data_IF_229151780742
#
_entry.id   IF_229151780742
#
_cell.length_a   1.000
_cell.length_b   1.000
_cell.length_c   1.000
_cell.angle_alpha   90.00
_cell.angle_beta   90.00
_cell.angle_gamma   90.00
#
_symmetry.space_group_name_H-M   'P 1'
#
loop_
_entity.id
_entity.type
_entity.pdbx_description
1 polymer ?
#
# COMPACT_ATOMS: atom_id res chain seq x y z
N UNK A 1 -34.66 11.66 -33.08
CA UNK A 1 -33.92 12.41 -33.09
C UNK A 1 -33.48 13.20 -31.64
N UNK A 2 -34.65 14.27 -31.02
CA UNK A 2 -34.73 14.50 -29.70
C UNK A 2 -34.64 13.15 -28.53
N UNK A 3 -35.33 12.68 -28.78
CA UNK A 3 -35.39 11.46 -27.38
C UNK A 3 -34.38 10.52 -27.54
N UNK A 4 -33.92 9.85 -28.74
CA UNK A 4 -32.15 9.71 -28.71
C UNK A 4 -31.35 10.36 -27.85
N UNK A 5 -31.36 11.45 -28.44
CA UNK A 5 -30.06 12.72 -27.72
C UNK A 5 -30.02 12.47 -26.44
N UNK A 6 -31.73 12.72 -25.70
CA UNK A 6 -32.18 12.81 -23.97
C UNK A 6 -31.52 11.44 -23.52
N UNK A 7 -31.56 10.15 -23.71
CA UNK A 7 -30.96 9.00 -23.35
C UNK A 7 -30.03 8.56 -23.54
N UNK A 8 -29.31 9.33 -24.47
CA UNK A 8 -27.38 9.55 -24.42
C UNK A 8 -26.94 10.44 -23.50
N UNK A 9 -27.93 11.32 -23.40
CA UNK A 9 -27.22 12.32 -22.40
C UNK A 9 -27.49 11.37 -20.85
N UNK A 10 -28.46 10.91 -20.33
CA UNK A 10 -28.93 10.30 -19.36
C UNK A 10 -27.80 8.93 -19.04
N UNK A 11 -27.54 8.42 -20.22
CA UNK A 11 -26.02 7.36 -19.92
C UNK A 11 -24.88 8.12 -19.79
N UNK A 12 -24.52 9.48 -20.02
CA UNK A 12 -23.15 9.64 -19.90
C UNK A 12 -23.36 10.45 -18.25
N UNK A 13 -24.52 10.56 -18.17
CA UNK A 13 -24.35 11.58 -16.79
C UNK A 13 -24.58 10.21 -15.52
N UNK A 14 -25.33 8.87 -15.84
CA UNK A 14 -25.12 7.51 -14.79
C UNK A 14 -23.55 6.79 -14.93
N UNK A 15 -22.84 7.67 -16.08
CA UNK A 15 -21.56 7.05 -16.05
C UNK A 15 -20.42 7.62 -15.38
N UNK A 16 -20.58 9.03 -14.81
CA UNK A 16 -19.81 10.02 -14.58
C UNK A 16 -20.01 10.19 -12.60
N UNK A 17 -21.25 9.54 -12.47
CA UNK A 17 -21.59 9.41 -11.02
C UNK A 17 -21.09 8.23 -10.32
N UNK A 18 -20.49 7.65 -10.87
CA UNK A 18 -20.26 6.12 -9.95
C UNK A 18 -18.80 5.93 -9.57
N UNK A 19 -17.65 6.87 -10.49
CA UNK A 19 -16.24 7.13 -10.23
C UNK A 19 -15.66 8.12 -8.90
N UNK A 20 -16.60 8.07 -7.99
CA UNK A 20 -16.01 8.34 -6.27
C UNK A 20 -15.61 7.16 -6.14
N UNK A 21 -14.30 6.77 -5.91
CA UNK A 21 -13.53 6.00 -4.96
C UNK A 21 -13.52 6.39 -3.73
N UNK A 22 -14.54 5.94 -2.89
CA UNK A 22 -14.30 6.44 -1.74
C UNK A 22 -13.00 6.29 -0.88
N UNK A 23 -12.11 6.97 -0.63
CA UNK A 23 -11.36 6.10 0.36
C UNK A 23 -11.79 6.10 1.64
N UNK A 24 -11.69 5.26 2.34
CA UNK A 24 -12.39 4.75 3.61
C UNK A 24 -11.41 5.41 4.52
N UNK A 25 -11.94 6.65 5.36
CA UNK A 25 -11.19 7.58 6.14
C UNK A 25 -12.10 6.70 7.23
N UNK A 26 -12.96 5.76 7.49
CA UNK A 26 -13.35 5.13 8.57
C UNK A 26 -12.46 4.12 9.05
N UNK A 27 -12.09 4.38 10.53
CA UNK A 27 -11.37 3.39 11.52
C UNK A 27 -12.36 1.68 11.31
N UNK A 28 -11.65 0.77 10.96
CA UNK A 28 -12.52 -0.68 11.39
C UNK A 28 -13.22 -0.63 13.24
N UNK A 29 -14.09 -0.78 13.00
CA UNK A 29 -15.16 -1.31 13.99
C UNK A 29 -14.46 -2.39 15.47
N UNK A 30 -13.48 -3.17 14.56
CA UNK A 30 -13.37 -4.59 15.07
C UNK A 30 -12.35 -5.16 14.27
N UNK A 31 -11.86 -6.10 14.65
CA UNK A 31 -10.52 -6.64 13.83
C UNK A 31 -11.19 -7.60 13.21
N UNK A 32 -10.61 -8.28 11.73
CA UNK A 32 -11.12 -8.93 10.95
C UNK A 32 -10.88 -10.74 11.18
N UNK A 33 -11.98 -11.17 11.12
CA UNK A 33 -11.29 -12.59 10.78
C UNK A 33 -10.10 -13.22 10.78
N UNK A 34 -9.81 -12.93 9.34
CA UNK A 34 -8.11 -13.52 8.89
C UNK A 34 -7.18 -12.70 9.54
N UNK A 35 -7.13 -11.51 10.16
CA UNK A 35 -6.38 -11.17 11.24
C UNK A 35 -6.10 -11.94 12.52
N UNK A 36 -7.26 -12.48 12.60
CA UNK A 36 -7.07 -13.05 13.46
C UNK A 36 -6.63 -14.68 13.68
N UNK A 37 -6.77 -15.10 12.65
CA UNK A 37 -6.21 -16.37 11.78
C UNK A 37 -4.59 -15.95 11.40
N UNK A 38 -4.47 -14.68 11.27
CA UNK A 38 -2.40 -14.96 11.04
C UNK A 38 -1.68 -14.38 12.70
N UNK A 39 -2.98 -14.12 13.33
CA UNK A 39 -2.34 -13.72 14.87
C UNK A 39 -2.19 -15.52 15.46
N UNK A 40 -3.09 -16.70 14.50
CA UNK A 40 -2.52 -17.90 15.46
C UNK A 40 -0.94 -18.63 15.46
N UNK A 41 -0.42 -17.92 14.26
CA UNK A 41 0.84 -18.56 14.02
C UNK A 41 2.02 -17.40 14.46
N UNK A 42 1.46 -15.78 14.26
CA UNK A 42 2.65 -15.07 14.23
C UNK A 42 3.06 -14.38 15.68
N UNK A 43 2.07 -14.70 16.51
CA UNK A 43 2.52 -14.61 17.91
C UNK A 43 3.91 -15.50 18.72
N UNK A 44 3.66 -16.38 17.68
CA UNK A 44 4.72 -17.45 18.37
C UNK A 44 6.29 -17.10 17.07
N UNK A 45 6.02 -17.46 16.28
CA UNK A 45 6.74 -17.25 15.19
C UNK A 45 7.54 -16.03 14.59
N UNK A 46 6.89 -15.17 15.01
CA UNK A 46 7.23 -13.82 14.68
C UNK A 46 7.04 -13.04 15.49
N UNK A 47 7.27 -12.94 17.05
CA UNK A 47 6.82 -12.66 18.51
C UNK A 47 6.73 -11.38 18.36
N UNK A 48 8.27 -10.91 18.02
CA UNK A 48 8.62 -9.17 17.90
C UNK A 48 7.87 -8.42 17.07
N UNK A 49 7.60 -8.92 15.85
CA UNK A 49 6.38 -8.00 14.69
C UNK A 49 4.87 -8.15 15.52
N UNK A 50 4.77 -9.28 15.36
CA UNK A 50 3.31 -8.87 16.65
C UNK A 50 3.30 -8.33 18.45
N UNK A 51 3.89 -8.23 18.80
CA UNK A 51 4.66 -7.00 20.17
C UNK A 51 4.53 -6.08 19.19
N UNK A 52 5.33 -5.75 18.50
CA UNK A 52 5.70 -4.28 17.80
C UNK A 52 4.32 -3.36 17.36
N UNK A 53 3.44 -4.45 16.47
CA UNK A 53 1.93 -4.42 16.27
C UNK A 53 1.11 -3.98 17.84
N UNK A 54 0.84 -5.06 18.49
CA UNK A 54 0.29 -4.44 19.41
C UNK A 54 0.33 -3.81 20.34
N UNK A 55 1.43 -2.95 20.35
CA UNK A 55 1.81 -1.45 21.12
C UNK A 55 1.42 -0.36 20.24
N UNK A 56 1.16 -0.58 18.63
CA UNK A 56 1.19 0.44 17.77
C UNK A 56 -0.77 0.98 18.33
N UNK A 57 -0.66 1.81 17.34
CA UNK A 57 -2.15 2.97 17.21
C UNK A 57 -3.02 2.29 16.30
N UNK A 58 -2.41 1.03 15.16
CA UNK A 58 -3.33 0.27 14.65
C UNK A 58 -4.20 -0.46 15.09
N UNK A 59 -3.17 -1.57 16.05
CA UNK A 59 -3.74 -2.03 16.69
C UNK A 59 -5.28 -1.84 17.58
N UNK A 60 -4.64 -0.72 18.36
CA UNK A 60 -6.10 0.21 18.47
C UNK A 60 -6.82 0.59 18.35
N UNK A 61 -6.47 0.64 16.64
CA UNK A 61 -7.33 1.72 16.00
C UNK A 61 -8.29 -0.23 15.09
N UNK A 62 -8.12 -1.17 15.14
CA UNK A 62 -8.70 -2.41 14.78
C UNK A 62 -7.53 -2.18 13.21
N UNK A 63 -6.85 -2.35 12.73
CA UNK A 63 -6.02 -2.65 11.90
C UNK A 63 -4.99 -3.42 11.96
N UNK A 64 -5.19 -4.69 11.40
CA UNK A 64 -4.68 -5.64 11.71
C UNK A 64 -3.44 -6.00 10.42
N UNK A 65 -3.13 -7.62 10.69
CA UNK A 65 -2.10 -7.93 9.47
C UNK A 65 -2.92 -8.28 8.53
N UNK A 66 -3.60 -8.38 8.12
CA UNK A 66 -4.32 -8.95 6.94
C UNK A 66 -5.04 -7.42 5.99
N UNK A 67 -5.34 -6.65 6.94
CA UNK A 67 -5.86 -4.91 6.35
C UNK A 67 -4.93 -4.88 5.46
N UNK A 68 -3.23 -4.50 6.07
CA UNK A 68 -2.35 -3.96 5.30
C UNK A 68 -1.66 -4.99 3.69
N UNK A 69 -1.80 -6.40 4.52
CA UNK A 69 -1.23 -7.23 3.69
C UNK A 69 -1.59 -7.70 2.95
N UNK A 70 -2.94 -7.85 2.73
CA UNK A 70 -4.05 -8.05 1.53
C UNK A 70 -3.37 -7.80 0.38
N UNK A 71 -3.44 -8.38 -0.84
CA UNK A 71 -3.31 -7.99 -1.86
C UNK A 71 -3.38 -8.84 -2.95
N UNK A 72 -3.82 -8.17 -4.43
CA UNK A 72 -4.54 -8.80 -5.55
C UNK A 72 -3.08 -9.50 -6.11
N UNK A 73 -3.95 -11.10 -6.86
CA UNK A 73 -3.34 -11.34 -7.30
C UNK A 73 -2.27 -11.57 -8.74
N UNK A 74 -2.57 -10.42 -8.86
CA UNK A 74 -1.83 -9.40 -10.01
C UNK A 74 -0.86 -8.73 -9.56
N UNK A 75 -0.79 -8.58 -8.08
CA UNK A 75 0.23 -7.80 -7.46
C UNK A 75 1.48 -8.27 -8.14
N UNK A 76 2.85 -7.80 -7.82
CA UNK A 76 3.93 -8.08 -8.50
C UNK A 76 4.34 -8.78 -7.85
N UNK A 77 4.28 -8.67 -6.24
CA UNK A 77 4.82 -9.27 -5.31
C UNK A 77 3.74 -10.20 -4.50
N UNK A 78 2.43 -10.30 -5.30
CA UNK A 78 2.05 -10.84 -4.38
C UNK A 78 2.24 -12.91 -4.27
N UNK A 79 1.44 -13.61 -3.19
CA UNK A 79 1.91 -14.94 -3.67
C UNK A 79 0.95 -15.02 -2.40
N UNK A 80 0.83 -16.49 -2.43
CA UNK A 80 -0.09 -17.69 -1.42
C UNK A 80 0.37 -17.99 0.11
N UNK A 81 -0.18 -17.49 0.95
CA UNK A 81 0.51 -17.91 2.13
C UNK A 81 -0.61 -18.43 3.34
N UNK A 82 -0.73 -19.30 3.81
CA UNK A 82 -1.75 -20.03 4.09
C UNK A 82 -3.05 -20.05 4.04
N UNK A 83 -3.80 -19.93 2.69
CA UNK A 83 -4.82 -20.02 2.05
C UNK A 83 -5.55 -17.96 1.97
N UNK A 84 -4.19 -17.54 1.96
CA UNK A 84 -4.26 -15.69 1.72
C UNK A 84 -3.37 -15.83 0.40
N UNK A 85 -3.63 -14.72 -0.10
CA UNK A 85 -2.98 -13.94 -1.21
C UNK A 85 -2.50 -12.53 -0.08
N UNK A 86 -1.22 -12.43 -0.23
CA UNK A 86 -0.61 -11.52 0.24
C UNK A 86 0.56 -11.13 -0.19
N UNK A 87 0.94 -9.44 -0.01
CA UNK A 87 2.27 -9.21 0.06
C UNK A 87 3.29 -8.52 1.22
N UNK A 88 4.54 -9.40 1.10
CA UNK A 88 4.91 -8.62 2.43
C UNK A 88 5.55 -7.01 2.37
N UNK A 89 5.61 -6.14 0.85
CA UNK A 89 5.97 -5.26 1.19
C UNK A 89 4.67 -4.55 1.09
N UNK A 90 4.34 -3.61 2.21
CA UNK A 90 3.76 -2.65 2.31
C UNK A 90 3.87 -1.41 1.61
N UNK A 91 3.38 -1.28 0.31
CA UNK A 91 3.77 0.07 -0.12
C UNK A 91 3.22 1.05 0.30
N UNK A 92 3.34 2.66 -0.21
CA UNK A 92 2.69 3.78 -0.05
C UNK A 92 1.21 3.79 -0.36
N UNK A 93 0.86 2.79 -1.46
CA UNK A 93 -0.31 2.60 -2.11
C UNK A 93 -1.50 2.12 -1.28
N UNK A 94 -0.54 0.84 -0.52
CA UNK A 94 -1.45 0.36 0.18
C UNK A 94 -1.79 1.35 1.99
N UNK A 95 -0.87 2.02 2.19
CA UNK A 95 -1.29 3.23 3.26
C UNK A 95 -2.59 3.76 2.66
N UNK A 96 -2.46 4.22 1.17
CA UNK A 96 -3.38 5.88 0.65
C UNK A 96 -4.98 4.69 0.79
N UNK A 97 -4.77 3.71 1.31
CA UNK A 97 -6.61 3.45 1.22
C UNK A 97 -7.32 3.86 2.55
N UNK A 98 -6.79 4.64 3.61
CA UNK A 98 -6.61 5.28 4.68
C UNK A 98 -5.95 6.57 4.96
N UNK A 99 -5.33 6.79 4.63
CA UNK A 99 -4.03 7.43 4.75
C UNK A 99 -4.05 8.45 3.02
N UNK A 100 -4.97 8.47 2.26
CA UNK A 100 -4.80 9.60 1.07
C UNK A 100 -4.03 10.74 1.21
N UNK A 101 -4.07 11.30 1.99
CA UNK A 101 -3.96 12.98 2.39
C UNK A 101 -2.40 12.44 2.50
N UNK A 102 -1.91 12.26 3.41
CA UNK A 102 -0.48 11.72 3.51
C UNK A 102 0.11 11.43 3.01
N UNK A 103 -0.26 10.59 2.31
CA UNK A 103 0.11 9.64 0.80
C UNK A 103 0.76 10.29 0.25
N UNK A 104 -0.38 11.21 -0.51
CA UNK A 104 -0.25 12.36 -1.27
C UNK A 104 0.71 13.38 -0.99
N UNK A 105 0.58 14.01 0.25
CA UNK A 105 1.40 14.94 0.73
C UNK A 105 3.37 14.33 0.42
N UNK A 106 3.31 13.04 0.89
CA UNK A 106 4.67 12.26 0.90
C UNK A 106 5.66 11.98 -0.67
N UNK A 107 4.40 11.72 -1.66
CA UNK A 107 4.40 10.99 -2.96
C UNK A 107 4.62 12.41 -3.33
N UNK A 108 4.57 13.82 -3.23
CA UNK A 108 4.61 14.93 -3.92
C UNK A 108 6.20 15.56 -3.41
N UNK A 109 6.39 14.82 -2.60
CA UNK A 109 7.97 16.05 -1.80
C UNK A 109 9.05 15.04 -2.29
N UNK A 110 10.15 15.70 -1.74
CA UNK A 110 11.65 15.21 -2.68
C UNK A 110 11.90 13.91 -2.10
N UNK A 111 11.31 13.36 -0.60
CA UNK A 111 11.49 12.16 -0.09
C UNK A 111 11.41 10.79 -0.99
N UNK A 112 10.00 10.84 -1.81
CA UNK A 112 9.85 9.95 -2.53
C UNK A 112 10.12 9.76 -3.48
N UNK A 113 10.99 10.59 -4.01
CA UNK A 113 12.19 10.49 -5.05
C UNK A 113 13.62 10.38 -4.76
N UNK A 114 13.57 10.31 -3.59
CA UNK A 114 14.99 10.16 -2.87
C UNK A 114 15.79 9.17 -3.93
N UNK A 115 15.12 7.61 -3.81
CA UNK A 115 15.59 6.64 -4.87
C UNK A 115 15.99 6.94 -6.33
N UNK A 116 15.57 7.76 -6.45
CA UNK A 116 16.15 7.88 -8.31
C UNK A 116 17.73 8.29 -8.46
N UNK A 117 18.59 8.81 -7.04
CA UNK A 117 19.76 9.01 -7.47
C UNK A 117 20.33 7.61 -7.63
N UNK A 118 20.11 6.76 -7.16
CA UNK A 118 20.78 5.42 -7.54
C UNK A 118 20.67 5.15 -9.06
N UNK A 119 19.95 5.97 -10.05
CA UNK A 119 19.96 5.95 -11.35
C UNK A 119 20.47 7.30 -12.58
N UNK A 120 20.81 8.30 -11.57
CA UNK A 120 21.67 9.79 -11.57
C UNK A 120 22.72 9.57 -12.33
N UNK A 121 23.34 10.22 -13.27
CA UNK A 121 25.03 10.49 -13.13
C UNK A 121 25.92 10.89 -12.25
N UNK A 122 25.14 11.45 -11.00
CA UNK A 122 25.76 11.33 -9.98
C UNK A 122 25.91 10.35 -9.35
N UNK A 123 25.29 9.61 -9.13
CA UNK A 123 25.48 7.98 -8.36
C UNK A 123 26.58 7.13 -9.16
N UNK A 124 26.44 7.54 -11.17
CA UNK A 124 27.52 6.46 -11.56
C UNK A 124 28.57 7.08 -11.77
N UNK A 125 29.16 8.57 -11.07
CA UNK A 125 30.34 9.12 -11.22
C UNK A 125 30.91 8.72 -9.60
N UNK A 126 30.19 9.06 -8.79
CA UNK A 126 30.73 8.35 -7.40
C UNK A 126 30.59 7.14 -6.85
N UNK A 127 30.34 6.29 -7.50
CA UNK A 127 30.13 4.45 -7.64
C UNK A 127 31.39 3.98 -8.62
N UNK A 128 31.30 4.53 -10.02
CA UNK A 128 32.15 4.05 -10.41
C UNK A 128 33.42 4.89 -11.25
N UNK A 129 33.71 6.21 -11.54
CA UNK A 129 34.17 6.87 -11.75
C UNK A 129 35.24 7.53 -10.71
N UNK A 130 34.73 8.01 -9.50
CA UNK A 130 35.60 8.40 -8.41
C UNK A 130 35.33 7.69 -6.87
N UNK A 131 34.51 5.82 -7.07
CA UNK A 131 34.86 5.16 -5.62
C UNK A 131 35.61 4.62 -5.93
N UNK A 132 36.19 4.46 -4.46
CA UNK A 132 37.16 3.31 -3.90
C UNK A 132 36.46 1.81 -4.28
N UNK A 133 37.07 1.79 -5.32
CA UNK A 133 36.93 0.19 -5.81
C UNK A 133 37.67 -1.11 -4.88
N UNK A 134 38.65 -0.27 -3.97
CA UNK A 134 38.69 -1.04 -2.90
C UNK A 134 37.79 -1.50 -1.96
N UNK A 135 36.24 -0.91 -1.52
CA UNK A 135 35.42 -0.90 -0.59
C UNK A 135 34.27 -2.18 -1.42
N UNK A 136 34.62 -2.85 -2.44
CA UNK A 136 33.57 -3.79 -2.95
C UNK A 136 34.16 -5.52 -2.94
N UNK A 137 35.54 -5.20 -2.14
CA UNK A 137 36.35 -6.47 -1.88
C UNK A 137 37.06 -7.31 -2.99
#
# INVERSE_FOLDING_TARGET
MKKTKLLQTLIVFTFLAVSFAYSQTTIPTMMSEQTADCITCHNTETIGIYQEWGTSKHYRANVGCFECHQADINDVDAFEHNGFTIAIIVSPKDCSNCHEREVREFEESHHSKAGSILGSLDNFLADVVEGDWNFYG
#
